data_IF_957361826804
#
_entry.id   IF_957361826804
#
_cell.length_a   1.000
_cell.length_b   1.000
_cell.length_c   1.000
_cell.angle_alpha   90.00
_cell.angle_beta   90.00
_cell.angle_gamma   90.00
#
_symmetry.space_group_name_H-M   'P 1'
#
loop_
_entity.id
_entity.type
_entity.pdbx_description
1 polymer ?
2 non-polymer ?
3 non-polymer ?
4 non-polymer ?
5 non-polymer ?
6 water ?
#
# COMPACT_ATOMS: atom_id res chain seq x y z
N UNK A 1 14.09 -24.37 -13.30
CA UNK A 1 13.60 -23.23 -14.07
C UNK A 1 12.36 -22.59 -13.46
N UNK A 2 11.25 -22.57 -14.22
CA UNK A 2 9.94 -22.30 -13.65
C UNK A 2 9.49 -23.41 -12.71
N UNK A 3 10.15 -24.56 -12.75
CA UNK A 3 9.93 -25.60 -11.76
C UNK A 3 10.32 -25.11 -10.36
N UNK A 4 11.41 -24.36 -10.28
CA UNK A 4 11.81 -23.79 -8.99
C UNK A 4 10.76 -22.84 -8.48
N UNK A 5 10.16 -22.06 -9.38
CA UNK A 5 9.20 -21.03 -8.99
C UNK A 5 7.88 -21.65 -8.59
N UNK A 6 7.42 -22.67 -9.31
CA UNK A 6 6.25 -23.40 -8.86
C UNK A 6 6.46 -24.01 -7.48
N UNK A 7 7.69 -24.42 -7.16
CA UNK A 7 7.95 -25.03 -5.86
C UNK A 7 8.00 -23.99 -4.74
N UNK A 8 8.64 -22.85 -5.01
CA UNK A 8 8.55 -21.72 -4.11
C UNK A 8 7.10 -21.45 -3.75
N UNK A 9 6.24 -21.34 -4.77
CA UNK A 9 4.84 -21.03 -4.54
C UNK A 9 4.11 -22.11 -3.77
N UNK A 10 4.49 -23.38 -3.96
CA UNK A 10 3.86 -24.45 -3.18
C UNK A 10 4.18 -24.33 -1.69
N UNK A 11 5.38 -23.84 -1.37
CA UNK A 11 5.81 -23.78 0.01
C UNK A 11 5.28 -22.53 0.69
N UNK A 12 5.00 -21.47 -0.08
CA UNK A 12 4.38 -20.28 0.49
C UNK A 12 3.01 -20.60 1.07
N UNK A 13 2.21 -21.36 0.33
CA UNK A 13 0.94 -21.90 0.81
C UNK A 13 1.02 -22.40 2.24
N UNK A 14 2.11 -23.10 2.59
CA UNK A 14 2.14 -23.86 3.82
C UNK A 14 2.03 -22.96 5.05
N UNK A 15 2.31 -21.68 4.92
CA UNK A 15 2.24 -20.77 6.05
C UNK A 15 0.99 -19.90 6.02
N UNK A 16 -0.09 -20.36 5.38
CA UNK A 16 -1.32 -19.59 5.37
C UNK A 16 -2.06 -19.66 6.70
N UNK A 17 -1.94 -20.77 7.43
CA UNK A 17 -2.52 -20.85 8.79
C UNK A 17 -1.96 -19.77 9.70
N UNK A 18 -0.65 -19.57 9.67
CA UNK A 18 -0.01 -18.59 10.54
C UNK A 18 -0.48 -17.17 10.20
N UNK A 19 -0.48 -16.83 8.91
CA UNK A 19 -0.94 -15.49 8.53
C UNK A 19 -2.44 -15.34 8.83
N UNK A 20 -3.21 -16.43 8.73
CA UNK A 20 -4.65 -16.31 8.93
C UNK A 20 -4.99 -16.10 10.41
N UNK A 21 -4.39 -16.88 11.32
CA UNK A 21 -4.68 -16.64 12.73
C UNK A 21 -4.04 -15.34 13.22
N UNK A 22 -2.85 -14.99 12.71
CA UNK A 22 -2.30 -13.67 12.98
C UNK A 22 -3.29 -12.58 12.59
N UNK A 23 -3.86 -12.69 11.39
CA UNK A 23 -4.79 -11.68 10.90
C UNK A 23 -6.12 -11.67 11.66
N UNK A 24 -6.48 -12.75 12.37
CA UNK A 24 -7.65 -12.72 13.21
C UNK A 24 -7.39 -11.96 14.50
N UNK A 25 -6.18 -12.16 15.05
CA UNK A 25 -5.73 -11.36 16.18
C UNK A 25 -5.78 -9.87 15.85
N UNK A 26 -5.20 -9.48 14.71
CA UNK A 26 -5.28 -8.10 14.29
C UNK A 26 -6.72 -7.65 14.17
N UNK A 27 -7.60 -8.52 13.63
CA UNK A 27 -8.99 -8.14 13.44
C UNK A 27 -9.69 -7.84 14.76
N UNK A 28 -9.34 -8.57 15.82
CA UNK A 28 -9.96 -8.33 17.10
C UNK A 28 -9.63 -6.95 17.62
N UNK A 29 -8.35 -6.73 17.90
CA UNK A 29 -7.78 -5.45 18.33
C UNK A 29 -8.43 -4.31 17.55
N UNK A 30 -8.39 -4.41 16.22
CA UNK A 30 -8.92 -3.37 15.35
C UNK A 30 -10.38 -3.06 15.69
N UNK A 31 -11.21 -4.10 15.86
CA UNK A 31 -12.61 -3.88 16.19
C UNK A 31 -12.75 -3.12 17.52
N UNK A 32 -11.92 -3.45 18.52
CA UNK A 32 -12.03 -2.79 19.83
C UNK A 32 -11.73 -1.31 19.71
N UNK A 33 -10.71 -0.97 18.91
CA UNK A 33 -10.35 0.43 18.74
C UNK A 33 -11.44 1.17 17.99
N UNK A 34 -12.04 0.52 17.00
CA UNK A 34 -13.14 1.12 16.26
C UNK A 34 -14.30 1.48 17.20
N UNK A 35 -14.55 0.66 18.22
CA UNK A 35 -15.60 0.95 19.18
C UNK A 35 -15.35 2.28 19.89
N UNK A 36 -14.11 2.53 20.28
CA UNK A 36 -13.85 3.69 21.13
C UNK A 36 -13.69 4.96 20.32
N UNK A 37 -12.94 4.89 19.22
CA UNK A 37 -12.83 6.03 18.32
C UNK A 37 -14.20 6.60 17.97
N UNK A 38 -15.21 5.74 17.86
CA UNK A 38 -16.58 6.19 17.62
C UNK A 38 -17.15 6.96 18.80
N UNK A 39 -16.63 6.75 20.01
CA UNK A 39 -17.11 7.55 21.13
C UNK A 39 -16.72 9.01 21.00
N UNK A 40 -15.61 9.29 20.32
CA UNK A 40 -15.10 10.65 20.27
C UNK A 40 -15.93 11.51 19.32
N UNK A 41 -16.17 12.77 19.74
CA UNK A 41 -16.85 13.73 18.87
C UNK A 41 -16.19 13.81 17.49
N UNK A 42 -14.87 13.73 17.44
CA UNK A 42 -14.16 14.00 16.20
C UNK A 42 -14.19 12.80 15.24
N UNK A 43 -14.27 11.57 15.75
CA UNK A 43 -14.13 10.39 14.91
C UNK A 43 -15.36 9.50 14.86
N UNK A 44 -16.53 9.99 15.28
CA UNK A 44 -17.69 9.10 15.36
C UNK A 44 -18.11 8.56 14.00
N UNK A 45 -17.73 9.23 12.92
CA UNK A 45 -17.98 8.70 11.60
C UNK A 45 -16.90 7.77 11.09
N UNK A 46 -16.02 7.31 11.96
CA UNK A 46 -14.90 6.47 11.52
C UNK A 46 -15.37 5.05 11.31
N UNK A 47 -14.71 4.35 10.38
CA UNK A 47 -14.98 2.96 10.06
C UNK A 47 -13.76 2.36 9.40
N UNK A 48 -13.77 1.03 9.30
CA UNK A 48 -12.68 0.30 8.70
C UNK A 48 -12.85 0.27 7.20
N UNK A 49 -11.80 0.58 6.46
CA UNK A 49 -11.79 0.53 5.01
C UNK A 49 -11.44 -0.87 4.55
N UNK A 50 -12.27 -1.42 3.69
CA UNK A 50 -12.04 -2.75 3.11
C UNK A 50 -10.93 -2.67 2.05
N UNK A 51 -9.73 -3.17 2.40
CA UNK A 51 -8.55 -3.08 1.53
C UNK A 51 -7.90 -4.41 1.19
N UNK A 52 -8.13 -5.47 1.96
CA UNK A 52 -7.34 -6.68 1.80
C UNK A 52 -7.90 -7.56 0.69
N UNK A 53 -6.99 -8.23 -0.04
CA UNK A 53 -7.36 -9.08 -1.17
C UNK A 53 -7.78 -10.50 -0.74
N UNK A 54 -7.46 -10.91 0.48
CA UNK A 54 -7.98 -12.17 1.01
C UNK A 54 -8.74 -11.96 2.31
N UNK A 55 -8.18 -11.20 3.25
CA UNK A 55 -8.87 -10.80 4.47
C UNK A 55 -9.47 -9.42 4.28
N UNK A 56 -10.68 -9.21 4.79
CA UNK A 56 -11.42 -7.99 4.49
C UNK A 56 -10.70 -6.74 4.95
N UNK A 57 -10.54 -6.55 6.26
CA UNK A 57 -10.02 -5.30 6.79
C UNK A 57 -8.52 -5.32 7.01
N UNK A 58 -7.85 -6.44 6.74
CA UNK A 58 -6.45 -6.62 7.12
C UNK A 58 -5.68 -6.95 5.86
N UNK A 59 -4.83 -6.02 5.43
CA UNK A 59 -3.89 -6.23 4.33
C UNK A 59 -2.54 -6.68 4.90
N UNK A 60 -1.92 -7.68 4.27
CA UNK A 60 -0.65 -8.22 4.75
C UNK A 60 0.46 -7.70 3.86
N UNK A 61 1.51 -7.13 4.48
CA UNK A 61 2.56 -6.39 3.80
C UNK A 61 3.96 -6.87 4.15
N UNK A 62 4.07 -7.99 4.88
CA UNK A 62 5.30 -8.58 5.37
C UNK A 62 4.91 -9.85 6.12
N UNK A 63 5.86 -10.74 6.47
CA UNK A 63 5.49 -11.95 7.22
C UNK A 63 4.61 -11.70 8.44
N UNK A 64 5.02 -10.78 9.32
CA UNK A 64 4.32 -10.49 10.57
C UNK A 64 3.91 -9.03 10.66
N UNK A 65 3.70 -8.38 9.52
CA UNK A 65 3.30 -6.97 9.49
C UNK A 65 2.01 -6.81 8.70
N UNK A 66 1.02 -6.20 9.31
CA UNK A 66 -0.27 -5.99 8.69
C UNK A 66 -0.58 -4.51 8.61
N UNK A 67 -1.36 -4.15 7.59
CA UNK A 67 -1.80 -2.79 7.30
C UNK A 67 -3.31 -2.73 7.37
N UNK A 68 -3.82 -1.83 8.20
CA UNK A 68 -5.25 -1.61 8.40
C UNK A 68 -5.49 -0.12 8.20
N UNK A 69 -6.61 0.25 7.58
CA UNK A 69 -6.92 1.65 7.34
C UNK A 69 -8.26 2.02 7.95
N UNK A 70 -8.26 3.00 8.83
CA UNK A 70 -9.50 3.57 9.33
C UNK A 70 -9.85 4.77 8.46
N UNK A 71 -11.07 4.79 7.96
CA UNK A 71 -11.48 5.88 7.10
C UNK A 71 -12.49 6.77 7.81
N UNK A 72 -12.41 8.07 7.49
CA UNK A 72 -13.27 9.08 8.09
C UNK A 72 -13.90 9.91 6.96
N UNK A 73 -15.24 9.94 6.93
CA UNK A 73 -15.95 10.71 5.92
C UNK A 73 -15.79 12.20 6.22
N UNK A 74 -15.21 12.94 5.29
CA UNK A 74 -14.94 14.37 5.44
C UNK A 74 -15.56 15.11 4.26
N UNK A 75 -16.79 15.60 4.41
CA UNK A 75 -17.52 16.14 3.26
C UNK A 75 -17.01 17.52 2.88
N UNK A 76 -17.44 17.95 1.68
CA UNK A 76 -17.22 19.32 1.19
C UNK A 76 -15.76 19.74 1.40
N UNK A 77 -14.88 18.96 0.81
CA UNK A 77 -13.45 19.07 1.06
C UNK A 77 -12.78 19.64 -0.20
N UNK A 78 -11.82 20.54 0.02
CA UNK A 78 -11.14 21.24 -1.05
C UNK A 78 -9.63 21.02 -0.94
N UNK A 79 -8.99 20.72 -2.07
CA UNK A 79 -7.59 20.32 -2.10
C UNK A 79 -6.70 21.40 -2.70
N UNK A 80 -5.66 21.80 -1.96
CA UNK A 80 -4.64 22.72 -2.41
C UNK A 80 -3.31 21.97 -2.41
N UNK A 81 -2.66 21.90 -3.56
CA UNK A 81 -1.51 21.03 -3.75
C UNK A 81 -0.23 21.69 -3.25
N UNK A 82 0.56 20.96 -2.48
CA UNK A 82 1.77 21.49 -1.86
C UNK A 82 2.93 21.40 -2.85
N UNK A 83 3.34 22.55 -3.38
CA UNK A 83 4.64 22.71 -4.06
C UNK A 83 4.84 21.72 -5.21
N UNK A 84 3.79 21.49 -5.99
CA UNK A 84 3.87 20.69 -7.21
C UNK A 84 4.47 19.30 -6.96
N UNK A 85 4.24 18.75 -5.76
CA UNK A 85 4.69 17.41 -5.43
C UNK A 85 3.76 16.32 -5.99
N UNK A 86 2.57 16.71 -6.44
CA UNK A 86 1.58 15.87 -7.13
C UNK A 86 0.86 14.91 -6.20
N UNK A 87 1.53 14.38 -5.18
CA UNK A 87 0.91 13.47 -4.24
C UNK A 87 0.52 14.10 -2.92
N UNK A 88 1.11 15.24 -2.55
CA UNK A 88 0.92 15.84 -1.24
C UNK A 88 0.06 17.09 -1.32
N UNK A 89 -0.89 17.22 -0.39
CA UNK A 89 -1.92 18.25 -0.50
C UNK A 89 -2.21 18.86 0.88
N UNK A 90 -2.55 20.15 0.87
CA UNK A 90 -3.24 20.77 2.00
C UNK A 90 -4.73 20.52 1.86
N UNK A 91 -5.42 20.42 3.00
CA UNK A 91 -6.86 20.15 3.01
C UNK A 91 -7.58 21.34 3.63
N UNK A 92 -8.51 21.90 2.86
CA UNK A 92 -9.38 22.98 3.28
C UNK A 92 -10.83 22.51 3.13
N UNK A 93 -11.76 23.41 3.41
CA UNK A 93 -13.19 23.16 3.26
C UNK A 93 -13.79 24.23 2.36
N UNK A 94 -14.98 23.95 1.84
CA UNK A 94 -15.54 24.81 0.80
C UNK A 94 -16.10 26.10 1.38
N UNK A 95 -16.95 25.97 2.40
CA UNK A 95 -17.50 27.13 3.07
C UNK A 95 -17.66 26.78 4.55
N UNK A 96 -18.48 27.55 5.24
CA UNK A 96 -19.03 27.17 6.53
C UNK A 96 -20.53 26.93 6.34
N UNK A 97 -20.95 25.80 5.74
CA UNK A 97 -22.38 25.47 5.72
C UNK A 97 -22.91 25.42 7.14
N UNK A 98 -22.48 24.41 7.90
CA UNK A 98 -22.62 24.40 9.35
C UNK A 98 -21.37 23.78 9.95
N UNK A 99 -20.77 24.48 10.93
CA UNK A 99 -19.47 24.12 11.52
C UNK A 99 -19.30 22.63 11.69
N UNK A 100 -18.20 22.10 11.17
CA UNK A 100 -18.01 20.67 11.00
C UNK A 100 -17.42 20.05 12.27
N UNK A 101 -17.44 18.72 12.38
CA UNK A 101 -16.89 18.09 13.59
C UNK A 101 -15.39 18.28 13.75
N UNK A 102 -14.65 18.36 12.65
CA UNK A 102 -13.19 18.35 12.66
C UNK A 102 -12.57 19.71 12.92
N UNK A 103 -13.37 20.75 13.18
CA UNK A 103 -12.83 22.10 13.29
C UNK A 103 -11.81 22.25 14.41
N UNK A 104 -11.67 21.26 15.28
CA UNK A 104 -10.65 21.33 16.33
C UNK A 104 -9.24 21.27 15.77
N UNK A 105 -9.05 20.72 14.58
CA UNK A 105 -7.72 20.57 13.98
C UNK A 105 -7.46 21.59 12.89
N UNK A 106 -8.28 22.63 12.78
CA UNK A 106 -8.03 23.66 11.78
C UNK A 106 -6.88 24.56 12.21
N UNK A 107 -6.22 25.15 11.22
CA UNK A 107 -5.26 26.23 11.43
C UNK A 107 -5.49 27.22 10.29
N UNK A 108 -6.21 28.30 10.60
CA UNK A 108 -6.73 29.16 9.57
C UNK A 108 -7.72 28.41 8.69
N UNK A 109 -7.41 28.28 7.40
CA UNK A 109 -8.25 27.51 6.50
C UNK A 109 -7.83 26.05 6.41
N UNK A 110 -6.62 25.71 6.85
CA UNK A 110 -6.02 24.41 6.61
C UNK A 110 -6.24 23.48 7.80
N UNK A 111 -6.60 22.23 7.50
CA UNK A 111 -6.73 21.18 8.48
C UNK A 111 -5.36 20.55 8.72
N UNK A 112 -4.85 20.65 9.94
CA UNK A 112 -3.52 20.11 10.21
C UNK A 112 -3.52 18.59 10.22
N UNK A 113 -2.60 18.01 9.44
CA UNK A 113 -2.45 16.56 9.40
C UNK A 113 -1.88 16.02 10.71
N UNK A 114 -0.91 16.72 11.29
CA UNK A 114 -0.29 16.24 12.54
C UNK A 114 -1.21 16.45 13.74
N UNK A 115 -1.98 17.54 13.76
CA UNK A 115 -2.91 17.77 14.88
C UNK A 115 -3.98 16.69 14.93
N UNK A 116 -4.48 16.27 13.77
CA UNK A 116 -5.48 15.21 13.77
C UNK A 116 -4.84 13.84 14.00
N UNK A 117 -3.66 13.62 13.44
CA UNK A 117 -2.93 12.39 13.72
C UNK A 117 -2.62 12.28 15.21
N UNK A 118 -2.41 13.40 15.89
CA UNK A 118 -2.00 13.35 17.29
C UNK A 118 -3.14 12.87 18.17
N UNK A 119 -4.36 13.36 17.96
CA UNK A 119 -5.50 12.89 18.76
C UNK A 119 -5.89 11.47 18.39
N UNK A 120 -5.61 11.07 17.16
CA UNK A 120 -5.73 9.66 16.78
C UNK A 120 -4.85 8.79 17.67
N UNK A 121 -3.56 9.13 17.77
CA UNK A 121 -2.62 8.37 18.58
C UNK A 121 -3.07 8.29 20.04
N UNK A 122 -3.50 9.43 20.60
CA UNK A 122 -3.89 9.45 22.02
C UNK A 122 -5.03 8.49 22.30
N UNK A 123 -6.05 8.45 21.45
CA UNK A 123 -7.20 7.58 21.70
C UNK A 123 -6.79 6.11 21.60
N UNK A 124 -5.97 5.76 20.61
CA UNK A 124 -5.50 4.38 20.50
C UNK A 124 -4.67 4.02 21.74
N UNK A 125 -3.74 4.89 22.13
CA UNK A 125 -2.82 4.60 23.23
C UNK A 125 -3.57 4.36 24.54
N UNK A 126 -4.61 5.14 24.79
CA UNK A 126 -5.41 4.93 25.99
C UNK A 126 -6.17 3.59 25.92
N UNK A 127 -6.69 3.23 24.75
CA UNK A 127 -7.40 1.98 24.63
C UNK A 127 -6.44 0.78 24.61
N UNK A 128 -5.20 0.97 24.19
CA UNK A 128 -4.23 -0.11 24.10
C UNK A 128 -3.94 -0.76 25.45
N UNK A 129 -4.18 -0.05 26.56
CA UNK A 129 -3.96 -0.72 27.85
C UNK A 129 -5.16 -1.57 28.25
N UNK A 130 -6.39 -1.11 27.96
CA UNK A 130 -7.54 -1.51 28.76
C UNK A 130 -7.89 -2.98 28.59
N UNK A 131 -8.15 -3.42 27.36
CA UNK A 131 -8.46 -4.83 27.21
C UNK A 131 -7.17 -5.65 27.36
N UNK A 132 -6.98 -6.22 28.57
CA UNK A 132 -5.89 -7.09 28.96
C UNK A 132 -5.93 -8.46 28.29
N UNK A 133 -6.95 -8.73 27.48
CA UNK A 133 -7.11 -10.04 26.85
C UNK A 133 -5.85 -10.44 26.09
N UNK A 134 -5.28 -9.50 25.35
CA UNK A 134 -4.04 -9.70 24.63
C UNK A 134 -3.09 -8.55 24.95
N UNK A 135 -1.80 -8.83 24.98
CA UNK A 135 -0.81 -7.80 25.25
C UNK A 135 -0.43 -7.15 23.92
N UNK A 136 -0.78 -5.87 23.77
CA UNK A 136 -0.39 -5.07 22.60
C UNK A 136 0.24 -3.79 23.11
N UNK A 137 1.26 -3.32 22.41
CA UNK A 137 1.98 -2.12 22.78
C UNK A 137 2.11 -1.25 21.53
N UNK A 138 2.56 -0.02 21.73
CA UNK A 138 2.80 0.91 20.62
C UNK A 138 4.28 0.99 20.30
N UNK A 139 4.58 1.36 19.05
CA UNK A 139 5.96 1.51 18.62
C UNK A 139 6.24 2.92 18.14
N UNK A 140 7.53 3.25 18.15
CA UNK A 140 8.14 4.57 17.98
C UNK A 140 7.60 5.48 16.87
N UNK A 141 8.28 5.44 15.71
CA UNK A 141 8.31 6.41 14.61
C UNK A 141 7.59 7.74 14.80
N UNK A 142 6.31 7.80 14.39
CA UNK A 142 5.48 9.02 14.23
C UNK A 142 6.18 10.12 13.41
N UNK A 143 7.14 9.77 12.55
CA UNK A 143 7.85 10.76 11.77
C UNK A 143 7.69 10.60 10.26
N UNK A 144 6.96 11.52 9.63
CA UNK A 144 6.70 11.42 8.19
C UNK A 144 6.08 10.09 7.81
N UNK A 145 5.16 9.59 8.64
CA UNK A 145 4.48 8.32 8.43
C UNK A 145 3.05 8.50 8.90
N UNK A 146 2.07 7.96 8.17
CA UNK A 146 0.68 8.05 8.62
C UNK A 146 0.30 6.96 9.61
N UNK A 147 1.20 6.02 9.87
CA UNK A 147 0.88 4.78 10.54
C UNK A 147 1.10 4.90 12.05
N UNK A 148 0.14 4.37 12.81
CA UNK A 148 0.30 4.08 14.22
C UNK A 148 0.52 2.58 14.33
N UNK A 149 1.57 2.17 15.02
CA UNK A 149 2.04 0.79 14.92
C UNK A 149 1.91 0.09 16.25
N UNK A 150 1.13 -0.97 16.29
CA UNK A 150 0.94 -1.83 17.45
C UNK A 150 1.80 -3.08 17.29
N UNK A 151 2.20 -3.65 18.43
CA UNK A 151 2.82 -4.97 18.48
C UNK A 151 1.95 -5.87 19.35
N UNK A 152 1.50 -6.98 18.78
CA UNK A 152 0.53 -7.86 19.41
C UNK A 152 1.24 -9.14 19.83
N UNK A 153 1.10 -9.51 21.10
CA UNK A 153 1.79 -10.62 21.73
C UNK A 153 3.24 -10.71 21.27
N UNK A 154 3.90 -9.56 21.17
CA UNK A 154 5.33 -9.41 20.90
C UNK A 154 5.76 -9.94 19.52
N UNK A 155 4.83 -10.41 18.71
CA UNK A 155 5.18 -10.97 17.41
C UNK A 155 4.55 -10.26 16.23
N UNK A 156 3.25 -9.96 16.30
CA UNK A 156 2.51 -9.46 15.15
C UNK A 156 2.41 -7.94 15.22
N UNK A 157 2.82 -7.28 14.13
CA UNK A 157 2.79 -5.82 13.99
C UNK A 157 1.63 -5.43 13.08
N UNK A 158 0.92 -4.36 13.43
CA UNK A 158 -0.18 -3.85 12.61
C UNK A 158 -0.04 -2.35 12.52
N UNK A 159 -0.04 -1.82 11.28
CA UNK A 159 0.05 -0.38 11.01
C UNK A 159 -1.36 0.16 10.81
N UNK A 160 -1.75 1.13 11.64
CA UNK A 160 -3.09 1.72 11.57
C UNK A 160 -2.99 3.14 11.01
N UNK A 161 -3.66 3.37 9.88
CA UNK A 161 -3.63 4.64 9.17
C UNK A 161 -5.01 5.29 9.19
N UNK A 162 -5.07 6.55 9.59
CA UNK A 162 -6.27 7.36 9.41
C UNK A 162 -6.33 7.85 7.97
N UNK A 163 -7.53 7.85 7.40
CA UNK A 163 -7.73 8.20 6.00
C UNK A 163 -8.99 9.04 5.86
N UNK A 164 -8.82 10.31 5.51
CA UNK A 164 -9.97 11.09 5.09
C UNK A 164 -10.55 10.46 3.82
N UNK A 165 -11.87 10.33 3.79
CA UNK A 165 -12.59 9.84 2.62
C UNK A 165 -13.21 11.03 1.89
N UNK A 166 -12.80 11.23 0.65
CA UNK A 166 -13.39 12.25 -0.22
C UNK A 166 -14.13 11.52 -1.33
N UNK A 167 -15.35 11.95 -1.59
CA UNK A 167 -16.14 11.41 -2.70
C UNK A 167 -16.01 12.25 -3.96
N UNK A 168 -15.19 13.30 -3.95
CA UNK A 168 -15.05 14.20 -5.08
C UNK A 168 -14.27 13.55 -6.24
N UNK A 169 -14.28 14.24 -7.38
CA UNK A 169 -13.45 13.85 -8.52
C UNK A 169 -12.00 13.73 -8.10
N UNK A 170 -11.32 12.67 -8.58
CA UNK A 170 -9.91 12.49 -8.32
C UNK A 170 -9.12 13.73 -8.76
N UNK A 171 -8.07 14.10 -8.05
CA UNK A 171 -7.37 15.34 -8.40
C UNK A 171 -6.65 15.20 -9.74
N UNK A 172 -6.30 16.37 -10.30
CA UNK A 172 -5.82 16.42 -11.68
C UNK A 172 -4.52 15.65 -11.86
N UNK A 173 -3.69 15.56 -10.83
CA UNK A 173 -2.42 14.85 -10.95
C UNK A 173 -2.60 13.38 -11.29
N UNK A 174 -3.82 12.84 -11.11
CA UNK A 174 -4.12 11.45 -11.48
C UNK A 174 -4.76 11.34 -12.84
N UNK A 175 -4.96 12.46 -13.54
CA UNK A 175 -5.55 12.48 -14.88
C UNK A 175 -5.01 11.38 -15.79
N UNK A 176 -3.68 11.26 -15.85
CA UNK A 176 -3.00 10.32 -16.73
C UNK A 176 -2.57 9.02 -16.02
N UNK A 177 -3.05 8.77 -14.80
CA UNK A 177 -2.73 7.55 -14.08
C UNK A 177 -3.80 6.48 -14.24
N UNK A 178 -3.54 5.33 -13.60
CA UNK A 178 -4.40 4.16 -13.76
C UNK A 178 -4.55 3.81 -15.24
N UNK A 179 -3.43 3.55 -15.90
CA UNK A 179 -3.39 3.35 -17.35
C UNK A 179 -3.78 1.91 -17.71
N UNK A 180 -5.01 1.55 -17.35
CA UNK A 180 -5.54 0.19 -17.58
C UNK A 180 -6.37 0.09 -18.85
N UNK A 181 -6.49 1.17 -19.63
CA UNK A 181 -7.38 1.19 -20.80
C UNK A 181 -7.20 -0.06 -21.66
N UNK A 182 -5.97 -0.32 -22.11
CA UNK A 182 -5.70 -1.39 -23.06
C UNK A 182 -5.80 -2.76 -22.44
N UNK A 183 -5.86 -2.82 -21.11
CA UNK A 183 -5.89 -4.06 -20.36
C UNK A 183 -7.28 -4.37 -19.82
N UNK A 184 -7.82 -3.51 -18.94
CA UNK A 184 -9.07 -3.78 -18.25
C UNK A 184 -10.26 -3.03 -18.83
N UNK A 185 -9.98 -2.10 -19.76
CA UNK A 185 -10.89 -1.33 -20.62
C UNK A 185 -11.06 0.09 -20.10
N UNK A 186 -11.36 1.00 -21.03
CA UNK A 186 -11.66 2.37 -20.62
C UNK A 186 -12.88 2.41 -19.72
N UNK A 187 -13.85 1.53 -19.98
CA UNK A 187 -15.06 1.49 -19.16
C UNK A 187 -14.73 1.16 -17.71
N UNK A 188 -13.73 0.30 -17.48
CA UNK A 188 -13.42 -0.08 -16.10
C UNK A 188 -12.68 1.06 -15.39
N UNK A 189 -11.84 1.78 -16.13
CA UNK A 189 -11.17 2.95 -15.58
C UNK A 189 -12.18 4.02 -15.17
N UNK A 190 -13.19 4.29 -16.02
CA UNK A 190 -14.22 5.28 -15.68
C UNK A 190 -14.91 4.93 -14.37
N UNK A 191 -15.30 3.66 -14.19
CA UNK A 191 -16.00 3.25 -12.99
C UNK A 191 -15.10 3.32 -11.75
N UNK A 192 -13.87 2.81 -11.87
CA UNK A 192 -12.95 2.89 -10.73
C UNK A 192 -12.71 4.35 -10.33
N UNK A 193 -12.54 5.25 -11.31
CA UNK A 193 -12.34 6.64 -10.98
C UNK A 193 -13.60 7.31 -10.44
N UNK A 194 -14.72 6.58 -10.36
CA UNK A 194 -15.92 7.07 -9.67
C UNK A 194 -15.98 6.65 -8.21
N UNK A 195 -15.18 5.65 -7.82
CA UNK A 195 -15.02 5.30 -6.42
C UNK A 195 -14.37 6.47 -5.68
N UNK A 196 -14.48 6.49 -4.35
CA UNK A 196 -13.87 7.59 -3.58
C UNK A 196 -12.36 7.44 -3.54
N UNK A 197 -11.72 8.44 -2.96
CA UNK A 197 -10.27 8.39 -2.77
C UNK A 197 -9.95 8.91 -1.38
N UNK A 198 -8.70 8.71 -0.96
CA UNK A 198 -8.30 8.90 0.43
C UNK A 198 -7.08 9.78 0.57
N UNK A 199 -7.03 10.49 1.67
CA UNK A 199 -5.86 11.29 2.04
C UNK A 199 -5.35 10.78 3.38
N UNK A 200 -4.07 10.44 3.42
CA UNK A 200 -3.45 9.90 4.61
C UNK A 200 -2.40 10.90 5.07
N UNK A 201 -2.21 11.07 6.35
CA UNK A 201 -1.31 12.13 6.85
C UNK A 201 0.15 11.68 6.87
N UNK A 202 0.66 11.29 5.70
CA UNK A 202 2.09 11.18 5.48
C UNK A 202 2.62 12.54 5.07
N UNK A 203 3.78 12.90 5.59
CA UNK A 203 4.30 14.24 5.47
C UNK A 203 5.47 14.31 4.49
N UNK A 204 5.43 15.32 3.64
CA UNK A 204 6.47 15.48 2.63
C UNK A 204 7.82 15.73 3.28
N UNK A 205 8.88 15.32 2.60
CA UNK A 205 10.24 15.65 3.00
C UNK A 205 10.55 17.06 2.52
N UNK A 206 10.85 17.95 3.45
CA UNK A 206 10.99 19.37 3.17
C UNK A 206 12.45 19.72 2.94
N UNK A 207 13.18 19.95 4.03
CA UNK A 207 14.61 19.88 3.98
C UNK A 207 15.03 18.58 4.61
N UNK A 208 15.69 18.67 5.77
CA UNK A 208 15.97 17.54 6.63
C UNK A 208 14.91 17.38 7.72
N UNK A 209 13.70 17.91 7.50
CA UNK A 209 12.55 17.68 8.33
C UNK A 209 11.37 17.23 7.47
N UNK A 210 10.17 17.60 7.94
CA UNK A 210 8.92 17.26 7.26
C UNK A 210 7.99 18.47 7.27
N UNK A 211 7.15 18.57 6.24
CA UNK A 211 6.03 19.52 6.20
C UNK A 211 4.81 18.77 6.76
N UNK A 212 4.55 18.92 8.06
CA UNK A 212 3.56 18.08 8.74
C UNK A 212 2.19 18.73 8.85
N UNK A 213 1.75 19.43 7.82
CA UNK A 213 0.33 19.69 7.59
C UNK A 213 -0.12 19.17 6.23
N UNK A 214 0.69 18.35 5.57
CA UNK A 214 0.36 17.82 4.27
C UNK A 214 -0.20 16.42 4.41
N UNK A 215 -1.14 16.11 3.52
CA UNK A 215 -1.74 14.79 3.35
C UNK A 215 -1.33 14.23 2.01
N UNK A 216 -1.29 12.91 1.90
CA UNK A 216 -0.86 12.22 0.69
C UNK A 216 -2.04 11.45 0.12
N UNK A 217 -2.28 11.60 -1.20
CA UNK A 217 -3.31 10.82 -1.87
C UNK A 217 -3.07 9.33 -1.69
N UNK A 218 -4.14 8.58 -1.39
CA UNK A 218 -4.04 7.14 -1.21
C UNK A 218 -5.11 6.44 -2.03
N UNK A 219 -4.70 5.37 -2.73
CA UNK A 219 -5.60 4.59 -3.57
C UNK A 219 -5.51 3.10 -3.25
N UNK A 220 -4.92 2.76 -2.11
CA UNK A 220 -4.76 1.41 -1.60
C UNK A 220 -5.98 0.51 -1.81
N UNK A 221 -7.17 1.08 -1.64
CA UNK A 221 -8.39 0.31 -1.74
C UNK A 221 -8.70 -0.13 -3.16
N UNK A 222 -8.03 0.43 -4.16
CA UNK A 222 -8.26 -0.04 -5.53
C UNK A 222 -7.57 -1.38 -5.78
N UNK A 223 -6.59 -1.76 -4.96
CA UNK A 223 -5.80 -2.94 -5.28
C UNK A 223 -6.66 -4.19 -5.33
N UNK A 224 -7.40 -4.48 -4.25
CA UNK A 224 -8.32 -5.62 -4.25
C UNK A 224 -9.19 -5.62 -5.50
N UNK A 225 -9.60 -4.43 -5.94
CA UNK A 225 -10.55 -4.27 -7.02
C UNK A 225 -9.99 -4.76 -8.34
N UNK A 226 -8.67 -4.69 -8.50
CA UNK A 226 -8.02 -5.11 -9.72
C UNK A 226 -7.35 -6.48 -9.55
N UNK A 227 -6.81 -6.77 -8.37
CA UNK A 227 -6.15 -8.05 -8.17
C UNK A 227 -7.11 -9.21 -8.40
N UNK A 228 -8.36 -9.04 -7.96
CA UNK A 228 -9.35 -10.11 -8.03
C UNK A 228 -10.25 -9.99 -9.24
N UNK A 229 -9.97 -9.06 -10.13
CA UNK A 229 -10.69 -8.94 -11.38
C UNK A 229 -9.67 -8.39 -12.37
N UNK A 230 -8.71 -9.25 -12.69
CA UNK A 230 -7.39 -8.88 -13.20
C UNK A 230 -7.16 -9.20 -14.66
N UNK A 231 -8.09 -9.86 -15.35
CA UNK A 231 -7.86 -10.28 -16.71
C UNK A 231 -8.44 -9.36 -17.76
N UNK A 232 -7.98 -9.50 -19.01
CA UNK A 232 -8.73 -8.88 -20.09
C UNK A 232 -10.11 -9.52 -20.22
N UNK A 233 -10.17 -10.84 -20.05
CA UNK A 233 -11.44 -11.56 -20.13
C UNK A 233 -12.14 -11.49 -18.78
N UNK A 234 -13.40 -11.06 -18.76
CA UNK A 234 -14.10 -10.94 -17.48
C UNK A 234 -14.10 -12.25 -16.71
N UNK A 235 -13.91 -13.39 -17.38
CA UNK A 235 -13.94 -14.68 -16.71
C UNK A 235 -12.55 -15.26 -16.48
N UNK A 236 -11.49 -14.46 -16.67
CA UNK A 236 -10.15 -14.93 -16.30
C UNK A 236 -10.17 -15.54 -14.92
N UNK A 237 -9.56 -16.74 -14.81
CA UNK A 237 -9.46 -17.52 -13.59
C UNK A 237 -10.82 -17.89 -12.99
N UNK A 238 -11.90 -17.88 -13.77
CA UNK A 238 -13.17 -18.37 -13.24
C UNK A 238 -13.52 -19.73 -13.77
N UNK A 239 -12.64 -20.34 -14.56
CA UNK A 239 -12.88 -21.66 -15.13
C UNK A 239 -11.55 -22.28 -15.54
N UNK A 240 -11.59 -23.58 -15.83
CA UNK A 240 -10.35 -24.29 -16.06
C UNK A 240 -9.68 -23.91 -17.37
N UNK A 241 -10.36 -23.14 -18.22
CA UNK A 241 -9.82 -22.77 -19.52
C UNK A 241 -9.01 -21.50 -19.48
N UNK A 242 -9.21 -20.65 -18.45
CA UNK A 242 -8.59 -19.32 -18.36
C UNK A 242 -7.91 -19.24 -17.01
N UNK A 243 -6.71 -19.83 -16.92
CA UNK A 243 -5.86 -19.78 -15.72
C UNK A 243 -4.60 -19.01 -16.10
N UNK A 244 -4.45 -17.80 -15.57
CA UNK A 244 -3.22 -17.03 -15.77
C UNK A 244 -2.33 -17.07 -14.52
N UNK A 245 -1.11 -16.53 -14.66
CA UNK A 245 -0.18 -16.48 -13.54
C UNK A 245 0.05 -15.05 -12.99
N UNK A 246 -0.87 -14.12 -13.19
CA UNK A 246 -0.66 -12.76 -12.69
C UNK A 246 -0.48 -12.76 -11.19
N UNK A 247 -1.38 -13.46 -10.47
CA UNK A 247 -1.29 -13.44 -9.02
C UNK A 247 -0.04 -14.13 -8.50
N UNK A 248 0.40 -15.21 -9.16
CA UNK A 248 1.60 -15.90 -8.70
C UNK A 248 2.84 -15.06 -8.96
N UNK A 249 2.88 -14.30 -10.06
CA UNK A 249 4.05 -13.43 -10.28
C UNK A 249 4.11 -12.34 -9.21
N UNK A 250 2.97 -11.77 -8.82
CA UNK A 250 3.00 -10.82 -7.72
C UNK A 250 3.43 -11.50 -6.42
N UNK A 251 2.95 -12.74 -6.18
CA UNK A 251 3.38 -13.43 -4.97
C UNK A 251 4.89 -13.69 -4.98
N UNK A 252 5.43 -14.08 -6.15
CA UNK A 252 6.86 -14.34 -6.27
C UNK A 252 7.68 -13.07 -6.12
N UNK A 253 7.19 -11.96 -6.70
CA UNK A 253 7.90 -10.69 -6.59
C UNK A 253 7.99 -10.24 -5.14
N UNK A 254 6.88 -10.31 -4.39
CA UNK A 254 6.92 -9.94 -2.99
C UNK A 254 7.90 -10.82 -2.23
N UNK A 255 7.83 -12.15 -2.47
CA UNK A 255 8.68 -13.08 -1.74
C UNK A 255 10.15 -12.82 -2.05
N UNK A 256 10.46 -12.45 -3.29
CA UNK A 256 11.84 -12.13 -3.65
C UNK A 256 12.38 -10.98 -2.81
N UNK A 257 11.63 -9.89 -2.70
CA UNK A 257 12.08 -8.77 -1.90
C UNK A 257 12.20 -9.15 -0.44
N UNK A 258 11.21 -9.92 0.07
CA UNK A 258 11.24 -10.35 1.46
C UNK A 258 12.51 -11.11 1.77
N UNK A 259 12.86 -12.06 0.89
CA UNK A 259 14.05 -12.87 1.13
C UNK A 259 15.31 -12.02 1.07
N UNK A 260 15.44 -11.20 0.03
CA UNK A 260 16.59 -10.29 -0.08
C UNK A 260 16.66 -9.36 1.13
N UNK A 261 15.54 -8.77 1.54
CA UNK A 261 15.58 -7.87 2.70
C UNK A 261 16.00 -8.61 3.96
N UNK A 262 15.67 -9.91 4.06
CA UNK A 262 16.09 -10.70 5.21
C UNK A 262 17.58 -10.99 5.21
N UNK A 263 18.18 -11.11 4.03
CA UNK A 263 19.58 -11.49 3.89
C UNK A 263 20.52 -10.30 4.00
N UNK A 264 20.08 -9.12 3.62
CA UNK A 264 20.86 -7.91 3.83
C UNK A 264 20.48 -7.22 5.11
N UNK A 265 19.91 -7.98 6.07
CA UNK A 265 19.54 -7.42 7.36
C UNK A 265 20.76 -6.92 8.11
N UNK A 266 21.95 -7.45 7.81
CA UNK A 266 23.16 -7.04 8.49
C UNK A 266 23.32 -5.51 8.44
N UNK A 267 23.43 -4.96 7.22
CA UNK A 267 23.73 -3.54 7.02
C UNK A 267 22.56 -2.72 6.48
N UNK A 268 21.34 -3.26 6.48
CA UNK A 268 20.11 -2.47 6.31
C UNK A 268 20.09 -1.63 5.03
N UNK A 269 20.78 -2.05 3.97
CA UNK A 269 20.77 -1.26 2.74
C UNK A 269 19.38 -1.19 2.13
N UNK A 270 18.52 -2.18 2.41
CA UNK A 270 17.22 -2.33 1.76
C UNK A 270 16.05 -1.96 2.67
N UNK A 271 16.30 -1.20 3.73
CA UNK A 271 15.24 -0.81 4.67
C UNK A 271 14.09 -0.12 3.95
N UNK A 272 14.39 0.81 3.05
CA UNK A 272 13.36 1.67 2.50
C UNK A 272 12.45 0.98 1.49
N UNK A 273 12.82 -0.19 0.97
CA UNK A 273 12.03 -0.86 -0.05
C UNK A 273 10.94 -1.72 0.57
N UNK A 274 9.74 -1.70 -0.01
CA UNK A 274 8.62 -2.42 0.58
C UNK A 274 7.80 -3.08 -0.52
N UNK A 275 6.81 -3.87 -0.11
CA UNK A 275 5.97 -4.57 -1.08
C UNK A 275 5.17 -3.59 -1.94
N UNK A 276 5.03 -2.35 -1.47
CA UNK A 276 4.37 -1.34 -2.30
C UNK A 276 5.15 -1.05 -3.57
N UNK A 277 6.48 -1.06 -3.46
CA UNK A 277 7.30 -0.84 -4.64
C UNK A 277 7.18 -1.99 -5.60
N UNK A 278 7.01 -3.19 -5.07
CA UNK A 278 6.90 -4.38 -5.91
C UNK A 278 5.53 -4.45 -6.58
N UNK A 279 4.45 -4.09 -5.84
CA UNK A 279 3.11 -4.07 -6.43
C UNK A 279 3.02 -3.06 -7.55
N UNK A 280 3.54 -1.85 -7.32
CA UNK A 280 3.53 -0.80 -8.33
C UNK A 280 4.21 -1.24 -9.61
N UNK A 281 5.41 -1.82 -9.51
CA UNK A 281 6.08 -2.30 -10.71
C UNK A 281 5.32 -3.46 -11.34
N UNK A 282 4.67 -4.28 -10.52
CA UNK A 282 3.94 -5.42 -11.07
C UNK A 282 2.78 -4.94 -11.95
N UNK A 283 1.92 -4.08 -11.39
CA UNK A 283 0.79 -3.53 -12.14
C UNK A 283 1.25 -2.69 -13.33
N UNK A 284 2.43 -2.06 -13.27
CA UNK A 284 2.97 -1.47 -14.51
C UNK A 284 3.30 -2.54 -15.53
N UNK A 285 3.72 -3.73 -15.11
CA UNK A 285 3.94 -4.79 -16.11
C UNK A 285 2.62 -5.37 -16.63
N UNK A 286 1.56 -5.47 -15.81
CA UNK A 286 0.25 -5.80 -16.34
C UNK A 286 -0.20 -4.81 -17.40
N UNK A 287 0.24 -3.56 -17.29
CA UNK A 287 -0.12 -2.60 -18.32
C UNK A 287 0.67 -2.84 -19.61
N UNK A 288 1.95 -3.12 -19.51
CA UNK A 288 2.73 -3.39 -20.71
C UNK A 288 2.28 -4.67 -21.40
N UNK A 289 1.77 -5.63 -20.64
CA UNK A 289 1.40 -6.95 -21.13
C UNK A 289 -0.10 -7.14 -20.91
N UNK A 290 -0.95 -6.56 -21.76
CA UNK A 290 -2.38 -6.49 -21.45
C UNK A 290 -3.19 -7.75 -21.76
N UNK A 291 -2.67 -8.71 -22.53
CA UNK A 291 -3.46 -9.86 -22.97
C UNK A 291 -3.33 -11.01 -21.99
N UNK A 292 -4.46 -11.70 -21.73
CA UNK A 292 -4.42 -12.85 -20.84
C UNK A 292 -3.49 -13.92 -21.36
N UNK A 293 -3.23 -13.94 -22.67
CA UNK A 293 -2.30 -14.92 -23.24
C UNK A 293 -0.86 -14.58 -22.94
N UNK A 294 -0.57 -13.36 -22.50
CA UNK A 294 0.76 -12.98 -22.03
C UNK A 294 1.02 -13.42 -20.59
N UNK A 295 0.08 -14.13 -19.98
CA UNK A 295 0.24 -14.57 -18.60
C UNK A 295 -0.24 -15.99 -18.45
N UNK A 296 0.01 -16.83 -19.44
CA UNK A 296 -0.44 -18.21 -19.36
C UNK A 296 0.25 -18.92 -18.21
N UNK A 297 -0.50 -19.76 -17.50
CA UNK A 297 0.08 -20.50 -16.38
C UNK A 297 1.28 -21.31 -16.82
N UNK A 298 1.33 -21.76 -18.07
CA UNK A 298 2.49 -22.51 -18.54
C UNK A 298 3.73 -21.64 -18.70
N UNK A 299 3.58 -20.31 -18.75
CA UNK A 299 4.71 -19.43 -19.01
C UNK A 299 5.22 -18.76 -17.75
N UNK A 300 4.98 -19.37 -16.59
CA UNK A 300 5.25 -18.72 -15.31
C UNK A 300 6.66 -18.14 -15.27
N UNK A 301 7.65 -18.89 -15.73
CA UNK A 301 9.01 -18.46 -15.56
C UNK A 301 9.37 -17.23 -16.38
N UNK A 302 8.71 -17.04 -17.53
CA UNK A 302 8.95 -15.90 -18.38
C UNK A 302 8.14 -14.68 -17.94
N UNK A 303 6.90 -14.89 -17.47
CA UNK A 303 6.16 -13.80 -16.88
C UNK A 303 6.88 -13.27 -15.64
N UNK A 304 7.48 -14.16 -14.86
CA UNK A 304 8.24 -13.69 -13.71
C UNK A 304 9.42 -12.86 -14.16
N UNK A 305 10.15 -13.35 -15.16
CA UNK A 305 11.29 -12.61 -15.66
C UNK A 305 10.86 -11.28 -16.27
N UNK A 306 9.64 -11.21 -16.81
CA UNK A 306 9.13 -9.92 -17.26
C UNK A 306 9.03 -8.94 -16.09
N UNK A 307 8.54 -9.44 -14.95
CA UNK A 307 8.34 -8.60 -13.77
C UNK A 307 9.68 -8.20 -13.15
N UNK A 308 10.61 -9.14 -13.05
CA UNK A 308 11.90 -8.82 -12.47
C UNK A 308 12.67 -7.85 -13.35
N UNK A 309 12.57 -8.02 -14.68
CA UNK A 309 13.31 -7.11 -15.59
C UNK A 309 12.80 -5.67 -15.48
N UNK A 310 11.47 -5.49 -15.42
CA UNK A 310 10.94 -4.14 -15.30
C UNK A 310 11.37 -3.52 -13.97
N UNK A 311 11.21 -4.28 -12.89
CA UNK A 311 11.68 -3.81 -11.59
C UNK A 311 13.16 -3.43 -11.66
N UNK A 312 13.99 -4.34 -12.17
CA UNK A 312 15.40 -4.05 -12.34
C UNK A 312 15.61 -2.72 -13.07
N UNK A 313 14.89 -2.51 -14.17
CA UNK A 313 15.03 -1.28 -14.94
C UNK A 313 14.67 -0.05 -14.11
N UNK A 314 13.57 -0.12 -13.33
CA UNK A 314 13.19 1.00 -12.47
C UNK A 314 14.29 1.35 -11.49
N UNK A 315 14.90 0.33 -10.87
CA UNK A 315 16.00 0.56 -9.94
C UNK A 315 17.19 1.21 -10.66
N UNK A 316 17.57 0.64 -11.81
CA UNK A 316 18.74 1.17 -12.50
C UNK A 316 18.52 2.61 -12.96
N UNK A 317 17.33 2.92 -13.48
CA UNK A 317 17.01 4.29 -13.87
C UNK A 317 16.57 5.15 -12.70
N UNK A 318 16.35 4.56 -11.52
CA UNK A 318 15.92 5.28 -10.33
C UNK A 318 14.59 5.98 -10.58
N UNK A 319 13.65 5.25 -11.19
CA UNK A 319 12.37 5.86 -11.59
C UNK A 319 11.29 4.80 -11.56
N UNK A 320 10.36 4.93 -10.60
CA UNK A 320 9.19 4.05 -10.48
C UNK A 320 7.98 4.94 -10.26
N UNK A 321 7.19 5.13 -11.30
CA UNK A 321 6.04 6.01 -11.20
C UNK A 321 4.98 5.43 -10.27
N UNK A 322 4.46 6.28 -9.40
CA UNK A 322 3.21 6.00 -8.73
C UNK A 322 2.15 5.59 -9.76
N UNK A 323 1.50 4.46 -9.52
CA UNK A 323 0.55 3.90 -10.47
C UNK A 323 -0.60 4.84 -10.75
N UNK A 324 -0.94 5.68 -9.77
CA UNK A 324 -2.04 6.61 -9.91
C UNK A 324 -1.58 8.03 -10.22
N UNK A 325 -0.33 8.38 -9.89
CA UNK A 325 0.18 9.73 -10.08
C UNK A 325 1.46 9.61 -10.88
N UNK A 326 1.42 9.78 -12.21
CA UNK A 326 2.62 9.48 -13.02
C UNK A 326 3.82 10.38 -12.73
N UNK A 327 3.61 11.62 -12.34
CA UNK A 327 4.74 12.50 -12.08
C UNK A 327 5.32 12.34 -10.68
N UNK A 328 4.84 11.38 -9.93
CA UNK A 328 5.37 11.12 -8.59
C UNK A 328 6.26 9.88 -8.67
N UNK A 329 7.55 10.10 -8.48
CA UNK A 329 8.55 9.06 -8.61
C UNK A 329 8.77 8.42 -7.25
N UNK A 330 8.30 7.18 -7.09
CA UNK A 330 8.48 6.45 -5.83
C UNK A 330 9.94 6.24 -5.51
N UNK A 331 10.81 6.37 -6.50
CA UNK A 331 12.23 6.11 -6.38
C UNK A 331 13.07 7.38 -6.46
N UNK A 332 12.47 8.56 -6.25
CA UNK A 332 13.27 9.78 -6.31
C UNK A 332 14.36 9.76 -5.25
N UNK A 333 15.41 10.57 -5.47
CA UNK A 333 16.48 10.70 -4.49
C UNK A 333 15.94 11.20 -3.17
N UNK A 334 14.85 11.94 -3.23
CA UNK A 334 14.24 12.48 -2.04
C UNK A 334 13.76 11.37 -1.11
N UNK A 335 13.23 10.29 -1.67
CA UNK A 335 12.53 9.23 -0.93
C UNK A 335 13.42 8.03 -0.61
N UNK A 336 14.21 7.57 -1.56
CA UNK A 336 15.18 6.51 -1.35
C UNK A 336 16.53 6.99 -1.83
N UNK A 337 17.57 6.76 -1.04
CA UNK A 337 18.85 7.34 -1.40
C UNK A 337 19.51 6.52 -2.51
N UNK A 338 20.49 7.15 -3.17
CA UNK A 338 21.06 6.59 -4.40
C UNK A 338 21.86 5.32 -4.14
N UNK A 339 22.48 5.19 -2.95
CA UNK A 339 23.26 3.98 -2.66
C UNK A 339 22.35 2.77 -2.47
N UNK A 340 21.18 2.95 -1.89
CA UNK A 340 20.27 1.83 -1.69
C UNK A 340 19.79 1.30 -3.04
N UNK A 341 19.30 2.20 -3.90
CA UNK A 341 18.83 1.79 -5.20
C UNK A 341 19.92 1.07 -5.95
N UNK A 342 21.13 1.59 -5.91
CA UNK A 342 22.24 0.89 -6.55
C UNK A 342 22.43 -0.48 -5.93
N UNK A 343 22.31 -0.57 -4.62
CA UNK A 343 22.56 -1.82 -3.93
C UNK A 343 21.58 -2.90 -4.39
N UNK A 344 20.29 -2.57 -4.43
CA UNK A 344 19.28 -3.55 -4.83
C UNK A 344 19.44 -3.96 -6.30
N UNK A 345 19.85 -3.02 -7.16
CA UNK A 345 20.06 -3.34 -8.56
C UNK A 345 21.09 -4.44 -8.71
N UNK A 346 22.20 -4.35 -7.97
CA UNK A 346 23.25 -5.35 -8.04
C UNK A 346 22.73 -6.71 -7.60
N UNK A 347 21.85 -6.72 -6.60
CA UNK A 347 21.39 -7.98 -6.07
C UNK A 347 20.34 -8.60 -6.98
N UNK A 348 19.41 -7.79 -7.47
CA UNK A 348 18.37 -8.32 -8.33
C UNK A 348 18.94 -8.67 -9.71
N UNK A 349 19.85 -7.85 -10.22
CA UNK A 349 20.66 -8.26 -11.37
C UNK A 349 21.19 -9.67 -11.16
N UNK A 350 21.88 -9.88 -10.05
CA UNK A 350 22.55 -11.15 -9.80
C UNK A 350 21.55 -12.30 -9.70
N UNK A 351 20.53 -12.13 -8.88
CA UNK A 351 19.54 -13.19 -8.74
C UNK A 351 18.96 -13.60 -10.08
N UNK A 352 18.66 -12.62 -10.95
CA UNK A 352 17.99 -12.92 -12.20
C UNK A 352 18.91 -13.62 -13.19
N UNK A 353 20.15 -13.14 -13.33
CA UNK A 353 21.14 -13.77 -14.21
C UNK A 353 21.51 -15.18 -13.76
N UNK A 354 21.13 -15.60 -12.55
CA UNK A 354 21.48 -16.91 -12.03
C UNK A 354 20.26 -17.73 -11.65
N UNK A 355 19.11 -17.44 -12.23
CA UNK A 355 17.91 -18.24 -12.02
C UNK A 355 17.58 -18.29 -10.53
N UNK A 356 17.65 -17.14 -9.89
CA UNK A 356 17.19 -16.92 -8.52
C UNK A 356 17.70 -17.95 -7.52
N UNK A 357 19.00 -17.93 -7.18
CA UNK A 357 19.50 -18.85 -6.15
C UNK A 357 18.97 -18.54 -4.76
N UNK A 358 18.34 -17.38 -4.54
CA UNK A 358 17.71 -17.10 -3.26
C UNK A 358 16.48 -17.99 -3.03
N UNK A 359 15.98 -18.62 -4.08
CA UNK A 359 14.85 -19.52 -4.00
C UNK A 359 15.25 -20.97 -3.77
N UNK A 360 16.53 -21.26 -3.55
CA UNK A 360 16.99 -22.63 -3.42
C UNK A 360 16.64 -23.19 -2.04
N UNK A 361 16.44 -24.50 -1.99
CA UNK A 361 16.05 -25.15 -0.74
C UNK A 361 17.20 -25.93 -0.08
X LIG B 1 -6.43 -14.77 -14.27
X LIG C 1 -1.29 -0.13 -3.19
X LIG C 1 -0.90 0.31 -1.93
X LIG C 1 -0.20 0.51 0.07
X LIG C 1 -0.49 2.97 0.56
X LIG C 1 0.81 3.70 0.69
X LIG C 1 2.02 3.14 0.32
X LIG C 1 3.17 3.88 0.47
X LIG C 1 2.04 5.64 1.36
X LIG C 1 0.83 4.97 1.24
X LIG C 1 -1.02 1.67 -1.59
X LIG C 1 -1.52 2.57 -2.55
X LIG C 1 -1.71 4.03 -2.36
X LIG C 1 -1.91 2.10 -3.81
X LIG C 1 -3.73 -1.20 -9.27
X LIG C 1 -3.22 -0.69 -7.94
X LIG C 1 -1.86 -0.56 -7.71
X LIG C 1 -1.39 -0.10 -6.50
X LIG C 1 -2.24 0.26 -5.47
X LIG C 1 -3.61 0.12 -5.70
X LIG C 1 -4.08 -0.34 -6.92
X LIG C 1 -1.80 0.75 -4.14
X LIG C 1 -0.38 -0.40 -0.86
X LIG C 1 -0.52 1.78 -0.30
X LIG C 1 3.21 5.12 0.97
X LIG C 1 -1.31 4.86 -3.19
X LIG C 1 -2.33 4.36 -1.26
X LIG C 1 0.33 0.03 -6.30
X LIG D 1 -4.49 -24.06 0.45
X LIG D 1 -3.43 -23.11 0.97
X LIG D 1 -5.45 -24.54 1.51
X LIG D 1 -5.14 -23.59 -0.85
X LIG D 1 -3.84 -26.20 -1.40
X LIG D 1 -3.98 -25.21 -2.54
X LIG D 1 -2.74 -27.24 -1.45
X LIG D 1 -3.68 -25.40 0.01
X LIG D 1 -6.38 -26.88 -2.36
X LIG D 1 -6.37 -25.42 -2.77
X LIG D 1 -6.11 -27.95 -3.39
X LIG D 1 -5.25 -26.97 -1.21
X LIG D 1 -7.77 -27.22 -1.62
X LIG E 1 -5.29 -23.62 -2.95
#
# INVERSE_FOLDING_TARGET
GASKLRAVLEKLKLSRDDISTAAGMVKGVVDHLLLRLKCDSAFRGVGLLNTGSYYEHVKISAPNEFDVMFKLEVPRIQLEEYSNTRAYYFVKFKRNPKENPLSQFLEGEILSASKMLSKFRKIIKEEINDIKDTDVIMKRKRGGSPAVTLLISEKISVDITLALESKSSWPASTQEGLRIQNWLSAKVRKQLRLKPFYLVPKHAKEGNGFQEETWRLSFSHIEKEILNNHGKSKTCCENKEEKCCRKDCLKLMKYLLEQLKERFKDKKHLDKFSSYHVKTAFFHVCTQNPQDSQWDRKDLGLCFDNCVTYFLQCLRTEKLENYFIPEFNLFSSNLIDKRSKEFLTKQIEYERNNEFPVFDEF
ZN ZN
YQ3 C10 C11 C13 C15 C16 C17 C18 C20 C21 C22 C23 C24 C27 C1 C2 C3 C4 C6 C7 C8 C9 N12 N14 N19 O25 O26 CL5
ATP PG O1G O2G O3G PB O1B O2B O3B PA O1A O2A O3A O5'
MG MG
#
